data_IF_546775203611
#
_entry.id   IF_546775203611
#
_cell.length_a   1.000
_cell.length_b   1.000
_cell.length_c   1.000
_cell.angle_alpha   90.00
_cell.angle_beta   90.00
_cell.angle_gamma   90.00
#
_symmetry.space_group_name_H-M   'P 1'
#
loop_
_entity.id
_entity.type
_entity.pdbx_description
1 polymer ?
#
# COMPACT_ATOMS: atom_id res chain seq x y z
N UNK A 1 -61.81 31.51 47.60
CA UNK A 1 -61.05 30.51 47.25
C UNK A 1 -59.81 30.50 47.13
N UNK A 2 -58.60 30.57 47.62
CA UNK A 2 -57.33 30.91 46.63
C UNK A 2 -56.80 29.99 45.58
N UNK A 3 -56.53 30.88 44.68
CA UNK A 3 -55.73 30.43 43.28
C UNK A 3 -54.41 29.87 43.55
N UNK A 4 -54.37 28.54 44.18
CA UNK A 4 -53.28 27.95 44.43
C UNK A 4 -52.48 28.06 42.77
N UNK A 5 -51.74 29.05 42.46
CA UNK A 5 -50.64 29.04 41.38
C UNK A 5 -49.43 28.32 42.04
N UNK A 6 -49.33 27.35 40.52
CA UNK A 6 -48.18 26.57 40.28
C UNK A 6 -46.78 27.38 41.16
N UNK A 7 -46.19 26.38 41.86
CA UNK A 7 -45.31 27.46 42.67
C UNK A 7 -43.82 27.40 42.19
N UNK A 8 -42.37 28.15 42.15
CA UNK A 8 -40.64 27.48 41.48
C UNK A 8 -40.78 26.46 42.39
N UNK A 9 -40.78 26.23 43.62
CA UNK A 9 -40.27 25.46 44.37
C UNK A 9 -40.91 23.66 44.46
N UNK A 10 -42.22 24.11 44.01
CA UNK A 10 -42.53 22.77 43.12
C UNK A 10 -42.17 22.21 41.81
N UNK A 11 -41.52 22.82 41.28
CA UNK A 11 -40.87 22.59 40.00
C UNK A 11 -39.87 22.59 40.60
N UNK A 12 -39.06 23.05 41.44
CA UNK A 12 -37.41 22.51 41.49
C UNK A 12 -37.31 21.04 41.95
N UNK A 13 -38.62 21.07 43.24
CA UNK A 13 -38.41 19.43 43.51
C UNK A 13 -38.86 18.18 42.92
N UNK A 14 -39.46 18.62 41.78
CA UNK A 14 -39.96 17.49 40.77
C UNK A 14 -39.03 17.36 39.68
N UNK A 15 -38.18 18.59 39.28
CA UNK A 15 -36.87 18.69 38.66
C UNK A 15 -35.71 17.90 39.05
N UNK A 16 -35.57 18.08 40.62
CA UNK A 16 -34.20 17.36 41.20
C UNK A 16 -34.52 16.01 41.50
N UNK A 17 -35.68 15.38 42.04
CA UNK A 17 -36.50 14.15 41.93
C UNK A 17 -35.94 13.58 40.82
N UNK A 18 -36.19 14.05 39.32
CA UNK A 18 -36.39 13.83 37.88
C UNK A 18 -34.30 13.75 38.12
N UNK A 19 -33.98 14.75 38.02
CA UNK A 19 -32.15 14.40 37.97
C UNK A 19 -31.97 13.34 38.58
N UNK A 20 -32.24 13.36 40.13
CA UNK A 20 -31.83 12.10 40.55
C UNK A 20 -31.85 10.57 39.98
N UNK A 21 -33.53 10.49 39.54
CA UNK A 21 -33.75 9.60 38.90
C UNK A 21 -32.83 9.37 37.47
N UNK A 22 -32.00 9.91 36.97
CA UNK A 22 -31.07 10.19 35.79
C UNK A 22 -31.97 10.51 34.53
N UNK A 23 -33.03 11.24 34.74
CA UNK A 23 -34.28 11.28 33.51
C UNK A 23 -34.02 12.67 33.37
N UNK A 24 -33.96 13.15 31.78
CA UNK A 24 -33.52 14.64 31.55
C UNK A 24 -35.46 15.66 31.88
N UNK A 25 -35.39 16.33 32.70
CA UNK A 25 -36.82 17.15 33.38
C UNK A 25 -36.96 18.02 31.90
N UNK A 26 -37.61 17.63 31.16
CA UNK A 26 -38.52 18.30 30.03
C UNK A 26 -39.61 19.15 30.36
N UNK A 27 -39.84 19.98 29.94
CA UNK A 27 -41.19 20.59 30.23
C UNK A 27 -42.39 20.16 30.54
N UNK A 28 -42.77 18.82 29.41
CA UNK A 28 -43.95 17.77 29.45
C UNK A 28 -43.69 16.94 30.30
N UNK A 29 -42.47 16.47 31.01
CA UNK A 29 -42.42 15.60 32.54
C UNK A 29 -42.23 15.66 33.04
N UNK A 30 -41.83 17.55 33.37
CA UNK A 30 -42.36 17.92 34.88
C UNK A 30 -43.70 18.49 35.10
N UNK A 31 -44.55 18.63 33.92
CA UNK A 31 -45.97 18.54 34.11
C UNK A 31 -46.68 17.80 34.41
N UNK A 32 -46.36 16.50 33.58
CA UNK A 32 -46.50 15.30 34.15
C UNK A 32 -46.55 14.91 35.25
N UNK A 33 -45.42 14.82 36.09
CA UNK A 33 -45.00 14.82 36.87
C UNK A 33 -45.47 15.62 38.22
N UNK A 34 -46.07 17.02 38.07
CA UNK A 34 -47.04 18.04 38.72
C UNK A 34 -48.54 17.47 38.87
N UNK A 35 -49.05 16.43 37.84
CA UNK A 35 -50.22 15.97 38.20
C UNK A 35 -51.05 16.80 36.76
N UNK A 36 -50.42 17.71 35.80
CA UNK A 36 -50.38 18.68 34.79
C UNK A 36 -51.27 19.67 35.10
N UNK A 37 -50.66 20.57 36.09
CA UNK A 37 -50.63 21.48 36.53
C UNK A 37 -49.69 22.50 36.12
N UNK A 38 -49.94 23.65 35.79
CA UNK A 38 -49.44 24.82 35.19
C UNK A 38 -49.63 25.22 33.88
N UNK A 39 -49.32 25.98 33.29
CA UNK A 39 -49.11 26.09 31.91
C UNK A 39 -47.73 25.55 31.34
N UNK A 40 -47.55 24.93 30.34
CA UNK A 40 -46.23 25.27 29.01
C UNK A 40 -45.56 26.09 29.95
N UNK A 41 -45.67 26.99 29.42
CA UNK A 41 -45.40 28.50 29.37
C UNK A 41 -44.38 29.09 30.91
N UNK A 42 -45.10 28.73 31.85
CA UNK A 42 -44.84 28.97 33.53
C UNK A 42 -43.79 27.98 33.95
N UNK A 43 -44.25 26.45 33.52
CA UNK A 43 -42.83 25.99 33.48
C UNK A 43 -41.83 26.07 32.97
N UNK A 44 -41.56 26.20 31.56
CA UNK A 44 -40.79 26.49 30.78
C UNK A 44 -39.97 27.69 31.61
N UNK A 45 -40.61 28.95 32.12
CA UNK A 45 -40.09 30.03 32.98
C UNK A 45 -39.20 29.50 34.01
N UNK A 46 -39.78 28.62 34.68
CA UNK A 46 -39.22 28.21 36.08
C UNK A 46 -37.73 26.83 36.02
N UNK A 47 -38.08 26.68 34.71
CA UNK A 47 -37.21 25.52 34.87
C UNK A 47 -35.88 26.19 34.03
N UNK A 48 -35.98 27.53 33.57
CA UNK A 48 -35.08 28.09 32.58
C UNK A 48 -34.19 29.62 33.77
N UNK A 49 -35.18 29.75 34.95
CA UNK A 49 -35.00 30.97 36.23
C UNK A 49 -34.16 29.78 37.01
N UNK A 50 -34.34 28.31 37.12
CA UNK A 50 -33.69 27.38 37.96
C UNK A 50 -32.45 26.91 37.60
N UNK A 51 -32.51 26.68 35.97
CA UNK A 51 -31.30 26.53 35.58
C UNK A 51 -29.97 27.75 35.37
N UNK A 52 -30.74 28.95 34.85
CA UNK A 52 -29.65 29.99 35.59
C UNK A 52 -29.69 30.56 36.81
N UNK A 53 -30.07 29.69 38.26
CA UNK A 53 -29.81 30.00 39.65
C UNK A 53 -28.97 28.67 39.82
N UNK A 54 -28.52 28.01 38.90
CA UNK A 54 -27.82 26.43 39.50
C UNK A 54 -26.52 26.60 38.76
N UNK A 55 -25.44 27.40 38.94
CA UNK A 55 -24.45 27.67 38.35
C UNK A 55 -23.26 26.54 38.37
N UNK A 56 -23.28 25.70 39.55
CA UNK A 56 -23.00 24.42 39.63
C UNK A 56 -23.05 23.12 38.39
N UNK A 57 -24.12 23.33 37.89
CA UNK A 57 -24.55 22.50 36.79
C UNK A 57 -23.72 23.01 35.63
N UNK A 58 -23.63 24.25 35.22
CA UNK A 58 -22.98 24.78 34.43
C UNK A 58 -21.41 24.64 34.25
N UNK A 59 -20.90 24.96 35.76
CA UNK A 59 -19.21 24.23 35.81
C UNK A 59 -18.95 22.90 35.34
N UNK A 60 -19.96 22.19 35.92
CA UNK A 60 -19.65 20.52 35.96
C UNK A 60 -19.95 20.30 34.26
N UNK A 61 -20.60 20.63 33.69
CA UNK A 61 -20.69 20.73 32.82
C UNK A 61 -19.25 21.09 31.20
N UNK A 62 -18.98 22.14 31.71
CA UNK A 62 -17.92 22.81 31.03
C UNK A 62 -16.61 21.94 31.64
N UNK A 63 -16.42 21.34 32.83
CA UNK A 63 -15.40 20.54 33.52
C UNK A 63 -15.27 19.11 32.64
N UNK A 64 -16.54 18.39 32.23
CA UNK A 64 -16.54 17.39 31.68
C UNK A 64 -16.41 17.91 30.07
N UNK A 65 -16.42 18.92 29.46
CA UNK A 65 -15.75 18.97 28.36
C UNK A 65 -14.72 19.34 28.26
N UNK A 66 -14.15 19.91 28.97
CA UNK A 66 -12.32 20.10 29.31
C UNK A 66 -12.02 18.62 29.29
N UNK A 67 -11.88 17.79 30.23
CA UNK A 67 -12.15 16.49 30.46
C UNK A 67 -12.12 15.70 29.26
N UNK A 68 -13.13 15.28 28.48
CA UNK A 68 -13.39 15.06 26.93
C UNK A 68 -12.16 15.24 26.39
N UNK A 69 -11.80 16.76 25.87
CA UNK A 69 -10.95 17.29 24.78
C UNK A 69 -9.84 16.85 24.99
N UNK A 70 -9.43 16.78 26.46
CA UNK A 70 -7.86 16.24 26.92
C UNK A 70 -8.00 14.75 26.31
N UNK A 71 -8.70 14.12 26.88
CA UNK A 71 -9.08 12.33 26.32
C UNK A 71 -9.04 12.48 24.86
N UNK A 72 -9.84 13.03 23.91
CA UNK A 72 -9.79 12.95 22.74
C UNK A 72 -8.50 13.61 22.06
N UNK A 73 -7.78 14.86 22.95
CA UNK A 73 -6.41 15.35 22.93
C UNK A 73 -5.21 14.18 22.77
N UNK A 74 -5.00 13.26 23.54
CA UNK A 74 -4.41 12.20 24.42
C UNK A 74 -4.06 11.51 23.04
N UNK A 75 -5.78 10.60 22.89
CA UNK A 75 -6.06 9.99 21.75
C UNK A 75 -5.65 10.02 20.46
N UNK A 76 -5.58 11.57 20.38
CA UNK A 76 -5.10 11.72 18.62
C UNK A 76 -3.59 11.73 18.93
N UNK A 77 -2.76 12.39 19.80
CA UNK A 77 -1.48 11.84 19.70
C UNK A 77 -1.09 10.51 20.00
N UNK A 78 -1.81 10.06 20.80
CA UNK A 78 -1.08 8.36 20.63
C UNK A 78 -1.18 7.49 19.28
N UNK A 79 -2.53 8.17 18.40
CA UNK A 79 -2.52 7.45 17.19
C UNK A 79 -1.80 8.15 15.88
N UNK A 80 -1.66 9.39 16.17
CA UNK A 80 -0.25 10.02 15.27
C UNK A 80 0.87 9.15 15.77
N UNK A 81 1.58 8.79 17.03
CA UNK A 81 2.69 8.23 17.54
C UNK A 81 2.57 6.96 16.26
N UNK A 82 2.00 6.73 16.90
CA UNK A 82 1.03 4.81 16.25
C UNK A 82 1.81 4.84 14.86
N UNK A 83 0.79 5.77 14.15
CA UNK A 83 0.90 5.87 12.81
C UNK A 83 2.17 6.03 12.45
N UNK A 84 3.09 7.11 12.67
CA UNK A 84 4.28 7.29 12.56
C UNK A 84 5.49 5.95 12.72
N UNK A 85 5.08 5.47 13.89
CA UNK A 85 5.36 4.30 14.42
C UNK A 85 5.81 3.41 13.32
N UNK A 86 4.49 2.82 12.55
CA UNK A 86 4.18 1.87 11.99
C UNK A 86 4.84 2.35 10.22
N UNK A 87 4.95 3.74 10.01
CA UNK A 87 5.36 4.38 8.57
C UNK A 87 6.75 3.96 8.72
N UNK A 88 7.80 4.40 10.00
CA UNK A 88 8.86 4.30 10.19
C UNK A 88 9.34 2.64 9.72
N UNK A 89 8.64 2.16 10.55
CA UNK A 89 8.75 0.90 10.80
C UNK A 89 8.32 -0.10 9.17
N UNK A 90 7.88 0.23 8.39
CA UNK A 90 7.39 0.02 6.85
C UNK A 90 8.33 0.15 6.05
N UNK A 91 9.09 1.70 6.11
CA UNK A 91 10.07 2.58 5.53
C UNK A 91 11.60 1.75 6.06
N UNK A 92 11.74 1.12 7.24
CA UNK A 92 13.08 0.51 7.32
C UNK A 92 12.69 -0.99 6.84
N UNK A 93 11.40 -1.47 6.59
CA UNK A 93 11.81 -2.90 6.52
C UNK A 93 12.10 -2.81 4.84
N UNK A 94 11.48 -1.45 3.88
CA UNK A 94 11.40 -1.30 2.31
C UNK A 94 12.73 -1.45 2.17
N UNK A 95 13.38 -0.54 2.84
CA UNK A 95 15.14 0.02 2.82
C UNK A 95 15.99 -1.21 3.12
N UNK A 96 15.73 -2.51 3.73
CA UNK A 96 15.75 -3.37 3.92
C UNK A 96 15.99 -4.30 2.69
N UNK A 97 14.64 -4.76 2.15
CA UNK A 97 14.88 -5.53 1.27
C UNK A 97 14.98 -4.94 0.00
N UNK A 98 15.37 -3.68 0.24
CA UNK A 98 15.84 -2.90 -1.11
C UNK A 98 17.61 -3.20 -1.42
N UNK A 99 18.25 -3.16 0.04
CA UNK A 99 19.82 -3.59 -0.19
C UNK A 99 19.47 -4.48 -0.21
N UNK A 100 19.05 -5.67 -0.15
CA UNK A 100 19.20 -7.19 0.22
C UNK A 100 18.94 -7.58 -1.75
N UNK A 101 17.98 -7.23 -2.47
CA UNK A 101 17.84 -6.69 -3.86
C UNK A 101 19.16 -6.50 -4.61
N UNK A 102 19.56 -4.87 -4.40
CA UNK A 102 20.70 -4.54 -4.85
C UNK A 102 21.85 -5.28 -4.67
N UNK A 103 22.09 -6.31 -3.18
CA UNK A 103 23.61 -6.87 -3.25
C UNK A 103 23.35 -7.96 -3.88
N UNK A 104 22.15 -8.78 -3.90
CA UNK A 104 21.97 -9.78 -5.23
C UNK A 104 21.80 -9.25 -6.47
N UNK A 105 21.97 -8.38 -6.85
CA UNK A 105 21.64 -7.55 -8.06
C UNK A 105 23.77 -7.31 -8.78
N UNK A 106 24.27 -7.08 -7.53
CA UNK A 106 25.73 -6.39 -7.59
C UNK A 106 26.99 -7.75 -7.58
N UNK A 107 26.08 -9.09 -6.95
CA UNK A 107 26.61 -10.01 -6.97
C UNK A 107 26.31 -10.83 -8.51
N UNK A 108 25.00 -10.83 -9.04
CA UNK A 108 24.94 -11.64 -10.07
C UNK A 108 25.78 -10.48 -11.43
N UNK A 109 26.10 -9.32 -11.40
CA UNK A 109 26.50 -8.52 -12.04
C UNK A 109 28.09 -8.58 -12.02
N UNK A 110 28.55 -9.10 -10.66
CA UNK A 110 29.90 -9.81 -10.48
C UNK A 110 30.47 -11.02 -11.23
N UNK A 111 29.30 -11.68 -10.84
CA UNK A 111 29.34 -13.00 -11.79
C UNK A 111 29.46 -13.55 -13.34
N UNK A 112 28.80 -11.99 -13.85
CA UNK A 112 28.45 -11.77 -14.98
C UNK A 112 29.82 -11.41 -15.73
N UNK A 113 30.37 -10.51 -14.97
CA UNK A 113 32.31 -9.65 -15.35
C UNK A 113 32.71 -10.93 -15.13
N UNK A 114 33.17 -11.28 -14.09
CA UNK A 114 33.32 -12.78 -13.99
C UNK A 114 33.41 -13.67 -15.43
N UNK A 115 32.25 -14.30 -15.65
CA UNK A 115 31.86 -15.18 -17.25
C UNK A 115 32.53 -14.48 -18.11
N UNK A 116 32.03 -13.65 -18.68
CA UNK A 116 32.67 -12.56 -19.74
C UNK A 116 34.38 -12.08 -19.80
N UNK A 117 35.05 -12.00 -18.88
CA UNK A 117 36.34 -12.01 -18.70
C UNK A 117 37.02 -13.42 -19.29
N UNK A 118 36.71 -14.47 -18.72
CA UNK A 118 36.85 -15.79 -18.90
C UNK A 118 36.28 -16.40 -20.08
N UNK A 119 35.66 -15.92 -20.57
CA UNK A 119 35.28 -16.08 -21.79
C UNK A 119 36.10 -14.93 -23.12
N UNK A 120 36.51 -13.92 -22.52
CA UNK A 120 37.01 -12.95 -23.88
C UNK A 120 38.75 -13.99 -23.42
N UNK A 121 38.84 -14.28 -22.24
CA UNK A 121 40.39 -14.77 -22.20
C UNK A 121 40.65 -16.08 -23.18
N UNK A 122 39.45 -16.80 -23.21
CA UNK A 122 39.24 -17.67 -23.94
C UNK A 122 39.49 -17.77 -25.69
N UNK A 123 38.63 -16.68 -26.17
CA UNK A 123 39.12 -16.12 -27.07
C UNK A 123 39.87 -15.29 -27.63
N UNK A 124 40.65 -15.06 -26.91
CA UNK A 124 42.17 -14.25 -26.94
C UNK A 124 43.36 -15.53 -27.20
N UNK A 125 42.71 -16.54 -26.09
CA UNK A 125 43.68 -17.98 -26.76
C UNK A 125 43.94 -18.22 -27.68
N UNK A 126 42.28 -18.70 -28.52
CA UNK A 126 41.98 -19.83 -28.84
C UNK A 126 42.51 -18.44 -30.83
N UNK A 127 41.90 -17.77 -30.75
CA UNK A 127 43.05 -16.38 -31.35
C UNK A 127 44.65 -16.66 -31.46
N UNK A 128 45.03 -16.20 -30.38
CA UNK A 128 46.65 -16.78 -30.56
C UNK A 128 47.06 -17.74 -30.87
N UNK A 129 46.33 -18.91 -30.59
CA UNK A 129 46.30 -20.33 -31.43
C UNK A 129 46.41 -20.49 -32.98
N UNK A 130 45.18 -20.01 -33.12
CA UNK A 130 45.24 -20.00 -34.70
C UNK A 130 45.60 -19.00 -35.53
N UNK A 131 45.98 -18.26 -35.26
CA UNK A 131 47.76 -17.40 -35.67
C UNK A 131 48.93 -18.01 -35.54
N UNK A 132 49.14 -18.81 -34.32
CA UNK A 132 50.24 -19.83 -34.69
C UNK A 132 50.19 -21.11 -35.43
N UNK A 133 49.07 -21.72 -35.55
CA UNK A 133 48.77 -22.74 -36.27
C UNK A 133 49.05 -21.95 -37.91
N UNK A 134 48.36 -21.30 -38.20
CA UNK A 134 48.37 -20.08 -39.43
C UNK A 134 49.44 -20.07 -40.06
N UNK A 135 50.31 -19.59 -38.97
CA UNK A 135 51.82 -19.34 -39.43
C UNK A 135 52.95 -20.12 -39.88
N UNK A 136 52.24 -21.52 -39.83
CA UNK A 136 53.07 -22.66 -40.36
C UNK A 136 52.48 -23.50 -42.16
N UNK A 137 51.60 -22.59 -42.27
CA UNK A 137 51.11 -23.05 -43.65
C UNK A 137 51.48 -21.85 -45.10
N UNK A 138 52.62 -20.83 -44.26
CA UNK A 138 53.11 -19.84 -45.58
C UNK A 138 54.49 -20.75 -46.12
N UNK A 139 55.14 -21.39 -45.58
CA UNK A 139 56.70 -21.51 -45.98
C UNK A 139 56.75 -22.78 -46.90
N UNK A 140 55.93 -23.78 -46.83
CA UNK A 140 56.29 -24.41 -47.73
C UNK A 140 54.74 -25.41 -48.67
N UNK A 141 54.77 -24.67 -49.70
CA UNK A 141 54.52 -25.14 -51.07
C UNK A 141 54.17 -23.85 -51.94
N UNK A 142 55.14 -23.66 -52.84
CA UNK A 142 55.43 -23.33 -54.40
C UNK A 142 54.42 -24.51 -54.80
N UNK A 143 53.63 -23.90 -55.59
CA UNK A 143 52.93 -25.14 -56.22
C UNK A 143 51.80 -26.16 -56.47
N UNK A 144 50.64 -25.98 -57.38
CA UNK A 144 49.42 -26.78 -57.75
C UNK A 144 48.41 -26.01 -56.75
N UNK A 145 47.74 -25.39 -57.19
CA UNK A 145 45.95 -25.17 -56.69
C UNK A 145 44.99 -26.24 -56.19
N UNK A 146 44.53 -25.66 -55.70
CA UNK A 146 43.54 -27.22 -55.25
C UNK A 146 42.38 -26.44 -55.98
N UNK A 147 41.91 -27.55 -57.42
CA UNK A 147 40.83 -28.03 -57.83
C UNK A 147 39.65 -28.01 -56.75
N UNK A 148 38.73 -27.16 -56.70
CA UNK A 148 37.89 -27.44 -55.70
C UNK A 148 37.06 -28.12 -56.65
N UNK A 149 36.75 -29.48 -56.36
CA UNK A 149 35.78 -30.99 -57.02
C UNK A 149 34.43 -30.60 -56.86
N UNK A 150 33.98 -30.63 -57.96
CA UNK A 150 32.49 -30.11 -58.38
C UNK A 150 31.69 -31.75 -57.71
N UNK A 151 30.73 -31.73 -57.08
CA UNK A 151 30.20 -33.08 -56.60
C UNK A 151 29.43 -33.39 -58.17
N UNK A 152 29.83 -34.38 -58.01
CA UNK A 152 29.20 -35.54 -59.21
C UNK A 152 27.49 -35.82 -58.88
N UNK A 153 26.19 -35.22 -59.57
CA UNK A 153 24.93 -35.57 -58.97
C UNK A 153 24.65 -37.30 -59.29
N UNK A 154 25.11 -37.97 -58.40
CA UNK A 154 24.85 -39.49 -58.66
C UNK A 154 25.49 -40.18 -56.97
N UNK A 155 24.67 -39.63 -56.09
CA UNK A 155 24.90 -40.92 -54.82
C UNK A 155 24.07 -40.38 -53.83
N UNK A 156 22.98 -41.13 -53.92
CA UNK A 156 21.80 -41.42 -52.86
C UNK A 156 22.44 -42.07 -51.41
N UNK A 157 23.25 -41.03 -50.85
CA UNK A 157 23.42 -41.30 -49.40
C UNK A 157 22.46 -40.99 -48.10
N UNK A 158 21.65 -42.19 -48.18
CA UNK A 158 20.30 -41.85 -46.99
C UNK A 158 21.51 -41.41 -45.82
N UNK A 159 20.83 -40.20 -45.19
CA UNK A 159 21.62 -39.84 -44.03
C UNK A 159 22.41 -38.58 -43.59
N UNK A 160 21.28 -37.39 -43.75
CA UNK A 160 21.49 -35.95 -42.81
C UNK A 160 20.28 -35.52 -43.09
N UNK A 161 19.40 -34.90 -42.65
CA UNK A 161 18.24 -34.78 -42.68
C UNK A 161 17.53 -33.69 -43.63
N UNK A 162 16.17 -33.93 -44.08
CA UNK A 162 15.63 -33.45 -45.28
C UNK A 162 15.40 -31.85 -44.30
N UNK A 163 15.80 -30.93 -45.02
CA UNK A 163 15.42 -29.52 -44.85
C UNK A 163 14.75 -29.23 -46.35
N UNK A 164 13.45 -29.90 -45.73
CA UNK A 164 12.30 -28.95 -46.82
C UNK A 164 11.91 -27.01 -46.76
N UNK A 165 12.32 -27.22 -47.68
CA UNK A 165 12.16 -25.65 -48.56
C UNK A 165 10.64 -25.23 -47.69
N UNK A 166 10.86 -24.34 -46.76
CA UNK A 166 9.75 -23.81 -45.75
C UNK A 166 9.50 -22.86 -44.59
N UNK A 167 10.73 -21.83 -44.71
CA UNK A 167 10.91 -21.11 -43.63
C UNK A 167 10.71 -20.06 -44.55
N UNK A 168 10.38 -19.38 -45.38
CA UNK A 168 9.89 -17.98 -46.25
C UNK A 168 8.60 -17.43 -45.95
N UNK A 169 8.38 -17.45 -44.53
CA UNK A 169 7.62 -16.52 -43.87
C UNK A 169 7.58 -16.44 -42.28
N UNK A 170 8.23 -14.89 -42.89
CA UNK A 170 7.82 -13.94 -41.69
C UNK A 170 5.89 -14.13 -41.13
N UNK A 171 5.79 -14.60 -40.69
CA UNK A 171 4.55 -14.01 -39.45
C UNK A 171 4.39 -14.51 -38.19
N UNK A 172 4.64 -13.63 -37.14
CA UNK A 172 4.09 -13.32 -35.75
C UNK A 172 3.17 -14.31 -35.32
N UNK A 173 3.83 -15.73 -34.27
CA UNK A 173 2.87 -16.00 -33.46
C UNK A 173 3.23 -15.73 -31.74
N UNK A 174 1.61 -16.35 -31.02
CA UNK A 174 1.87 -15.49 -29.81
C UNK A 174 2.58 -16.10 -28.48
N UNK A 175 2.90 -15.01 -27.64
CA UNK A 175 3.31 -15.85 -26.05
C UNK A 175 4.83 -15.57 -25.82
N UNK A 176 5.25 -14.73 -26.59
CA UNK A 176 6.65 -14.10 -25.25
C UNK A 176 6.21 -13.28 -24.15
N UNK A 177 5.90 -14.20 -23.02
CA UNK A 177 5.39 -12.98 -21.80
C UNK A 177 6.70 -11.95 -21.25
N UNK A 178 6.75 -11.01 -21.82
CA UNK A 178 7.31 -9.90 -21.57
C UNK A 178 7.52 -9.13 -19.87
N UNK A 179 7.85 -9.56 -19.33
CA UNK A 179 8.22 -9.20 -17.46
C UNK A 179 7.81 -7.94 -17.22
N UNK A 180 7.33 -6.69 -18.21
CA UNK A 180 7.17 -5.57 -18.36
C UNK A 180 5.05 -6.03 -18.65
N UNK A 181 5.12 -6.64 -18.99
CA UNK A 181 3.28 -6.78 -19.10
C UNK A 181 2.58 -6.56 -18.09
N UNK A 182 2.45 -7.44 -17.15
CA UNK A 182 2.19 -7.15 -15.55
C UNK A 182 1.87 -6.13 -14.92
N UNK A 183 2.31 -4.61 -15.56
CA UNK A 183 2.41 -3.48 -14.73
C UNK A 183 0.63 -2.91 -15.20
N UNK A 184 0.91 -3.14 -16.81
CA UNK A 184 -0.28 -2.57 -17.10
C UNK A 184 -1.95 -3.16 -17.20
N UNK A 185 -1.86 -3.95 -16.55
CA UNK A 185 -2.76 -4.96 -16.36
C UNK A 185 -3.47 -4.60 -14.82
N UNK A 186 -2.87 -3.87 -13.98
CA UNK A 186 -3.14 -3.31 -12.36
C UNK A 186 -4.35 -1.97 -12.64
N UNK A 187 -3.93 -1.10 -14.04
CA UNK A 187 -4.36 0.06 -14.15
C UNK A 187 -6.03 -0.16 -14.76
N UNK A 188 -6.70 -1.37 -15.37
CA UNK A 188 -7.96 -1.24 -15.19
C UNK A 188 -8.66 -1.93 -14.26
N UNK A 189 -8.80 -2.19 -13.38
CA UNK A 189 -9.88 -2.69 -12.25
C UNK A 189 -10.67 -1.53 -11.57
#
# INVERSE_FOLDING_TARGET
MARSGLTKAQVRSVRDRMLADGKYPSVDAVRHALGDSGSKSTIHKYLRELRDEDPDVGLQRDDTEEALRAVVGQLAERLHANADARIKARVAALQAAHEEVLSAKEAELAALRDTVAALTARVTLLEARRDADGGDLDDERYGLAPSWRTPRPDQAHAGFGRFDSGLLSSRSGPGASSPFDMIRTVARS
#
